data_IF_170131007241
#
_entry.id   IF_170131007241
#
_cell.length_a   1.000
_cell.length_b   1.000
_cell.length_c   1.000
_cell.angle_alpha   90.00
_cell.angle_beta   90.00
_cell.angle_gamma   90.00
#
_symmetry.space_group_name_H-M   'P 1'
#
loop_
_entity.id
_entity.type
_entity.pdbx_description
1 polymer ?
#
# COMPACT_ATOMS: atom_id res chain seq x y z
N UNK A 1 3.08 -16.94 -6.60
CA UNK A 1 3.33 -18.23 -4.94
C UNK A 1 1.67 -18.54 -4.68
N UNK A 2 1.58 -20.27 -4.85
CA UNK A 2 0.49 -20.59 -4.05
C UNK A 2 0.07 -20.19 -2.54
N UNK A 3 -1.12 -19.97 -2.26
CA UNK A 3 -1.47 -20.22 -0.87
C UNK A 3 -2.53 -21.25 -0.83
N UNK A 4 -2.45 -22.09 0.37
CA UNK A 4 -3.43 -23.03 1.23
C UNK A 4 -4.42 -22.10 1.00
N UNK A 5 -5.82 -23.14 0.99
CA UNK A 5 -7.03 -22.45 1.54
C UNK A 5 -7.59 -21.62 0.45
N UNK A 6 -7.38 -21.76 -0.37
CA UNK A 6 -7.81 -20.86 -1.83
C UNK A 6 -9.09 -21.02 -1.88
N UNK A 7 -10.52 -22.21 -1.94
CA UNK A 7 -11.36 -22.10 -1.86
C UNK A 7 -12.21 -21.23 -1.19
N UNK A 8 -11.77 -22.03 0.54
CA UNK A 8 -12.23 -21.91 1.86
C UNK A 8 -12.41 -20.39 1.87
N UNK A 9 -11.43 -19.72 1.37
CA UNK A 9 -11.04 -17.76 1.34
C UNK A 9 -12.18 -17.60 0.61
N UNK A 10 -12.18 -18.21 -1.01
CA UNK A 10 -13.18 -17.61 -1.75
C UNK A 10 -14.90 -17.40 -1.47
N UNK A 11 -14.76 -18.67 -0.97
CA UNK A 11 -16.30 -19.19 -0.48
C UNK A 11 -16.65 -18.42 0.56
N UNK A 12 -15.84 -17.87 1.62
CA UNK A 12 -15.87 -17.13 2.47
C UNK A 12 -16.56 -15.73 2.49
N UNK A 13 -15.79 -15.40 1.50
CA UNK A 13 -15.74 -14.32 1.15
C UNK A 13 -17.29 -13.56 0.35
N UNK A 14 -17.15 -14.35 -0.65
CA UNK A 14 -18.62 -14.44 -1.33
C UNK A 14 -19.77 -14.89 -0.72
N UNK A 15 -19.48 -15.64 0.81
CA UNK A 15 -20.99 -15.57 1.22
C UNK A 15 -21.64 -14.13 2.16
N UNK A 16 -20.58 -13.68 2.96
CA UNK A 16 -20.34 -12.36 3.55
C UNK A 16 -21.03 -11.26 2.55
N UNK A 17 -20.27 -11.15 1.28
CA UNK A 17 -21.00 -10.49 0.33
C UNK A 17 -23.02 -10.65 -0.14
N UNK A 18 -22.52 -11.71 -0.55
CA UNK A 18 -24.03 -12.44 -0.68
C UNK A 18 -24.93 -11.87 0.40
N UNK A 19 -24.93 -12.35 1.79
CA UNK A 19 -25.45 -12.18 2.93
C UNK A 19 -26.01 -10.36 2.91
N UNK A 20 -24.83 -9.68 2.40
CA UNK A 20 -24.94 -8.40 2.40
C UNK A 20 -25.47 -7.81 0.77
N UNK A 21 -26.18 -8.37 -0.48
CA UNK A 21 -26.66 -8.19 -1.23
C UNK A 21 -24.93 -8.38 -2.09
N UNK A 22 -25.18 -9.27 -3.30
CA UNK A 22 -24.35 -8.82 -4.60
C UNK A 22 -24.86 -7.58 -5.34
N UNK A 23 -23.85 -7.09 -5.64
CA UNK A 23 -23.85 -5.41 -6.71
C UNK A 23 -23.14 -5.73 -7.87
N UNK A 24 -22.50 -6.88 -8.18
CA UNK A 24 -21.59 -6.88 -8.92
C UNK A 24 -20.28 -6.28 -9.13
N UNK A 25 -19.89 -5.33 -8.15
CA UNK A 25 -18.36 -4.68 -7.97
C UNK A 25 -17.45 -6.00 -7.05
N UNK A 26 -18.57 -6.78 -5.97
CA UNK A 26 -17.50 -7.42 -5.01
C UNK A 26 -16.86 -8.79 -6.32
N UNK A 27 -15.19 -9.11 -5.46
CA UNK A 27 -15.03 -10.20 -6.12
C UNK A 27 -13.28 -10.36 -5.65
N UNK A 28 -12.58 -11.19 -5.65
CA UNK A 28 -11.18 -11.72 -4.94
C UNK A 28 -10.25 -11.52 -6.24
N UNK A 29 -9.11 -11.23 -5.44
CA UNK A 29 -8.18 -11.68 -6.22
C UNK A 29 -6.96 -12.53 -6.13
N UNK A 30 -6.80 -13.60 -6.75
CA UNK A 30 -6.18 -14.46 -6.91
C UNK A 30 -4.64 -15.01 -7.46
N UNK A 31 -3.77 -15.68 -7.11
CA UNK A 31 -2.37 -16.02 -8.08
C UNK A 31 -2.70 -17.10 -9.02
N UNK A 32 -2.40 -16.56 -10.31
CA UNK A 32 -2.76 -17.16 -11.64
C UNK A 32 -2.29 -18.64 -11.50
N UNK A 33 -1.11 -19.07 -11.03
CA UNK A 33 -0.69 -20.63 -9.92
C UNK A 33 -1.88 -21.27 -9.27
N UNK A 34 -2.69 -20.65 -8.89
CA UNK A 34 -4.09 -21.35 -7.73
C UNK A 34 -4.90 -22.15 -9.35
N UNK A 35 -5.52 -21.04 -9.94
CA UNK A 35 -6.70 -21.29 -10.94
C UNK A 35 -6.92 -22.92 -11.41
N UNK A 36 -5.99 -23.50 -11.85
CA UNK A 36 -5.71 -24.96 -11.99
C UNK A 36 -6.01 -26.03 -10.58
N UNK A 37 -6.33 -25.22 -9.57
CA UNK A 37 -6.92 -25.75 -8.06
C UNK A 37 -8.28 -25.34 -7.98
N UNK A 38 -8.78 -24.12 -8.66
CA UNK A 38 -9.90 -23.33 -7.99
C UNK A 38 -11.10 -24.92 -8.28
N UNK A 39 -11.76 -25.22 -7.27
CA UNK A 39 -12.87 -26.03 -7.14
C UNK A 39 -14.18 -25.14 -6.45
N UNK A 40 -14.79 -24.32 -6.89
CA UNK A 40 -15.74 -23.33 -6.20
C UNK A 40 -16.74 -23.91 -6.25
N UNK A 41 -17.93 -23.45 -5.47
CA UNK A 41 -18.71 -24.28 -5.50
C UNK A 41 -20.05 -23.44 -6.52
N UNK A 42 -21.45 -24.59 -6.97
CA UNK A 42 -21.90 -23.81 -7.81
C UNK A 42 -22.42 -22.50 -8.06
N UNK A 43 -22.79 -22.18 -7.07
CA UNK A 43 -23.46 -20.66 -6.44
C UNK A 43 -22.41 -19.45 -6.88
N UNK A 44 -21.23 -20.01 -6.16
CA UNK A 44 -19.82 -19.05 -6.59
C UNK A 44 -20.01 -18.74 -8.23
N UNK A 45 -20.12 -20.27 -8.79
CA UNK A 45 -19.79 -20.20 -10.37
C UNK A 45 -21.10 -19.38 -11.03
N UNK A 46 -22.20 -19.52 -10.42
CA UNK A 46 -23.57 -18.98 -11.13
C UNK A 46 -23.12 -17.34 -10.76
N UNK A 47 -23.24 -16.84 -9.56
CA UNK A 47 -22.75 -15.44 -9.30
C UNK A 47 -21.36 -14.75 -10.52
N UNK A 48 -20.12 -15.51 -10.52
CA UNK A 48 -19.33 -15.10 -11.48
C UNK A 48 -20.39 -15.26 -13.01
N UNK A 49 -20.80 -16.30 -13.36
CA UNK A 49 -21.33 -16.12 -15.05
C UNK A 49 -22.14 -15.15 -15.22
N UNK A 50 -23.23 -14.81 -14.38
CA UNK A 50 -23.96 -13.57 -14.25
C UNK A 50 -23.01 -11.97 -14.02
N UNK A 51 -22.14 -12.41 -13.71
CA UNK A 51 -21.08 -10.87 -13.54
C UNK A 51 -21.77 -10.36 -12.34
N UNK A 52 -22.40 -10.91 -11.31
CA UNK A 52 -22.85 -10.73 -10.00
C UNK A 52 -20.95 -10.66 -9.08
N UNK A 53 -20.38 -11.47 -9.29
CA UNK A 53 -18.96 -11.32 -8.44
C UNK A 53 -18.14 -11.98 -9.49
N UNK A 54 -16.82 -11.43 -9.03
CA UNK A 54 -15.66 -11.54 -9.85
C UNK A 54 -14.21 -12.43 -9.10
N UNK A 55 -13.83 -13.17 -9.62
CA UNK A 55 -12.59 -13.72 -9.48
C UNK A 55 -11.34 -13.66 -10.75
N UNK A 56 -10.55 -12.74 -9.90
CA UNK A 56 -9.82 -11.94 -10.93
C UNK A 56 -8.26 -12.68 -10.57
N UNK A 57 -7.40 -13.74 -11.24
CA UNK A 57 -6.13 -14.16 -11.37
C UNK A 57 -5.40 -13.10 -11.76
N UNK A 58 -4.63 -12.80 -11.11
CA UNK A 58 -2.95 -12.10 -11.86
C UNK A 58 -1.82 -13.19 -11.18
N UNK A 59 -0.84 -12.45 -11.58
CA UNK A 59 0.35 -13.39 -12.01
C UNK A 59 1.76 -12.15 -11.59
N UNK A 60 1.20 -10.86 -11.57
CA UNK A 60 2.38 -10.15 -10.68
C UNK A 60 1.33 -9.34 -9.88
N UNK A 61 2.06 -8.81 -8.83
CA UNK A 61 1.54 -7.37 -7.95
C UNK A 61 0.87 -6.49 -8.43
N UNK A 62 1.43 -5.63 -9.78
CA UNK A 62 1.30 -4.80 -10.41
C UNK A 62 -0.15 -5.07 -10.88
N UNK A 63 -0.51 -5.78 -11.06
CA UNK A 63 -1.69 -6.54 -11.60
C UNK A 63 -3.38 -5.76 -10.70
N UNK A 64 -2.72 -6.44 -9.29
CA UNK A 64 -3.51 -6.64 -8.39
C UNK A 64 -3.58 -4.98 -8.02
N UNK A 65 -2.64 -4.35 -8.19
CA UNK A 65 -3.04 -2.39 -7.19
C UNK A 65 -3.15 -2.22 -8.83
N UNK A 66 -3.35 -2.40 -9.90
CA UNK A 66 -4.20 -1.62 -10.85
C UNK A 66 -5.29 -1.70 -11.00
N UNK A 67 -6.32 -3.28 -10.76
CA UNK A 67 -7.16 -3.48 -10.14
C UNK A 67 -7.39 -3.07 -8.89
N UNK A 68 -7.08 -2.43 -7.77
CA UNK A 68 -7.65 -2.05 -6.53
C UNK A 68 -7.64 -0.58 -6.51
N UNK A 69 -6.60 -0.09 -7.12
CA UNK A 69 -6.40 1.40 -7.75
C UNK A 69 -6.98 2.11 -8.57
N UNK A 70 -7.76 1.16 -9.13
CA UNK A 70 -8.18 1.65 -10.88
C UNK A 70 -7.72 2.82 -11.02
N UNK A 71 -5.95 2.49 -11.34
CA UNK A 71 -5.40 3.21 -12.69
C UNK A 71 -4.37 2.06 -12.57
N UNK A 72 -3.53 2.50 -13.83
CA UNK A 72 -2.30 1.98 -14.06
C UNK A 72 -1.16 1.68 -12.86
N UNK A 73 -0.61 0.26 -12.76
CA UNK A 73 0.52 0.17 -11.83
C UNK A 73 1.89 1.05 -11.95
N UNK A 74 2.14 1.05 -13.31
CA UNK A 74 3.43 1.60 -13.68
C UNK A 74 4.97 1.08 -13.53
N UNK A 75 5.71 1.67 -14.08
CA UNK A 75 7.00 1.19 -13.93
C UNK A 75 8.04 1.99 -12.83
N UNK A 76 7.62 1.12 -11.63
CA UNK A 76 8.51 1.54 -10.10
C UNK A 76 10.12 1.97 -10.45
N UNK A 77 10.73 1.47 -11.83
CA UNK A 77 12.06 2.07 -11.95
C UNK A 77 11.98 3.54 -12.48
N UNK A 78 10.95 3.69 -13.40
CA UNK A 78 10.62 5.06 -14.31
C UNK A 78 9.04 5.83 -14.22
N UNK A 79 8.70 5.78 -12.82
CA UNK A 79 7.68 6.48 -12.62
C UNK A 79 6.52 7.16 -12.87
N UNK A 80 5.47 7.45 -13.48
CA UNK A 80 4.94 8.02 -14.48
C UNK A 80 4.24 8.82 -13.50
N UNK A 81 3.96 10.30 -12.84
CA UNK A 81 3.35 10.73 -11.98
C UNK A 81 1.33 10.26 -11.78
N UNK A 82 1.05 9.66 -13.24
CA UNK A 82 -0.24 9.43 -13.55
C UNK A 82 -0.89 7.59 -13.35
N UNK A 83 0.51 7.04 -12.52
CA UNK A 83 0.42 5.87 -12.03
C UNK A 83 0.26 5.83 -10.08
N UNK A 84 0.01 4.22 -10.28
CA UNK A 84 -0.05 4.11 -8.88
C UNK A 84 2.02 4.24 -8.21
N UNK A 85 2.61 3.54 -9.02
CA UNK A 85 4.44 4.06 -8.63
C UNK A 85 4.84 5.05 -8.38
N UNK A 86 3.99 6.17 -9.48
CA UNK A 86 4.40 7.96 -9.83
C UNK A 86 3.92 8.07 -8.08
N UNK A 87 2.63 8.19 -7.73
CA UNK A 87 2.05 8.33 -6.39
C UNK A 87 3.03 7.61 -5.30
N UNK A 88 3.54 6.68 -4.99
CA UNK A 88 4.51 6.00 -4.40
C UNK A 88 5.54 6.79 -4.55
N UNK A 89 5.99 6.83 -5.30
CA UNK A 89 7.61 7.85 -5.46
C UNK A 89 7.46 8.80 -5.13
N UNK A 90 6.55 9.64 -5.72
CA UNK A 90 6.03 10.97 -4.71
C UNK A 90 6.25 10.94 -3.64
N UNK A 91 5.66 10.04 -2.90
CA UNK A 91 5.08 10.04 -1.58
C UNK A 91 6.29 9.81 -0.45
N UNK A 92 6.93 8.71 -1.04
CA UNK A 92 8.49 8.19 -0.64
C UNK A 92 9.55 9.73 -0.72
N UNK A 93 9.58 10.52 -1.58
CA UNK A 93 10.05 11.82 -1.85
C UNK A 93 9.84 12.81 -0.90
N UNK A 94 8.72 13.16 -0.55
CA UNK A 94 8.12 14.04 0.59
C UNK A 94 8.53 13.82 1.91
N UNK A 95 8.60 12.13 2.37
CA UNK A 95 8.96 11.23 3.41
C UNK A 95 10.44 11.78 3.17
N UNK A 96 11.39 11.48 2.58
CA UNK A 96 12.90 11.82 2.70
C UNK A 96 13.11 12.99 2.81
N UNK A 97 12.54 14.34 2.33
CA UNK A 97 12.28 15.67 2.79
C UNK A 97 12.57 16.56 4.20
N UNK A 98 11.20 15.40 4.68
CA UNK A 98 10.71 15.73 6.16
C UNK A 98 12.05 15.30 7.12
N UNK A 99 12.38 13.74 6.83
CA UNK A 99 13.54 13.39 7.53
C UNK A 99 14.71 14.31 7.62
N UNK A 100 15.32 14.73 6.12
CA UNK A 100 16.41 15.30 6.23
C UNK A 100 16.09 17.04 6.90
N UNK A 101 14.58 17.80 7.16
CA UNK A 101 15.05 18.52 7.53
C UNK A 101 14.75 18.65 9.07
N UNK A 102 14.38 17.34 9.54
CA UNK A 102 14.55 17.26 10.86
C UNK A 102 16.02 16.78 11.56
N UNK A 103 16.75 16.00 10.64
CA UNK A 103 18.37 15.76 10.98
C UNK A 103 18.84 17.50 10.62
N UNK A 104 18.64 18.35 10.39
CA UNK A 104 19.23 19.72 9.90
C UNK A 104 18.91 20.52 11.07
N UNK A 105 17.59 20.26 12.09
CA UNK A 105 17.17 20.64 13.00
C UNK A 105 17.94 20.89 14.20
N UNK A 106 18.86 19.71 14.32
CA UNK A 106 19.75 20.11 15.65
C UNK A 106 21.29 20.25 15.49
N UNK A 107 21.36 21.20 14.19
CA UNK A 107 23.01 22.04 14.88
C UNK A 107 22.59 23.52 14.87
N UNK A 108 22.46 23.53 16.79
CA UNK A 108 23.31 24.90 17.00
C UNK A 108 24.24 25.45 16.29
N UNK A 109 24.23 26.79 15.52
CA UNK A 109 25.87 27.05 15.41
C UNK A 109 26.06 27.91 16.79
N UNK A 110 27.41 27.84 16.39
CA UNK A 110 28.36 28.57 18.05
C UNK A 110 27.75 29.23 18.68
N UNK A 111 27.22 29.46 19.64
CA UNK A 111 27.29 30.64 20.45
C UNK A 111 28.29 30.33 21.52
N UNK A 112 29.36 31.47 21.43
CA UNK A 112 30.47 31.46 22.25
C UNK A 112 29.81 31.96 23.85
N UNK A 113 30.01 31.40 24.82
CA UNK A 113 29.74 31.05 26.10
C UNK A 113 30.87 32.41 26.65
N UNK A 114 30.08 33.45 26.75
CA UNK A 114 31.08 35.04 27.74
C UNK A 114 31.09 34.39 28.27
N UNK A 115 32.03 33.90 29.40
CA UNK A 115 32.43 33.54 31.24
C UNK A 115 32.39 34.71 31.57
N UNK A 116 31.22 35.87 32.08
CA UNK A 116 31.62 36.64 33.11
C UNK A 116 32.49 36.26 34.30
N UNK A 117 33.88 36.36 34.51
CA UNK A 117 34.60 36.43 35.53
C UNK A 117 33.63 37.51 36.66
N UNK A 118 33.21 36.84 37.93
CA UNK A 118 32.49 38.09 38.75
C UNK A 118 34.03 38.37 38.90
N UNK A 119 34.69 39.88 39.06
CA UNK A 119 35.16 40.10 39.21
C UNK A 119 35.99 39.84 40.92
N UNK A 120 37.64 39.80 40.89
CA UNK A 120 38.43 39.82 42.26
C UNK A 120 38.58 41.15 42.17
N UNK A 121 39.23 41.54 43.84
CA UNK A 121 39.92 42.83 43.92
C UNK A 121 38.98 44.40 43.72
N UNK A 122 39.10 45.02 44.65
CA UNK A 122 39.37 45.55 46.10
C UNK A 122 40.02 47.08 45.90
N UNK A 123 40.10 47.69 46.75
CA UNK A 123 40.57 48.88 46.90
C UNK A 123 39.74 50.56 47.17
N UNK A 124 39.72 50.71 48.78
CA UNK A 124 39.63 52.17 49.19
C UNK A 124 39.95 51.82 50.91
#
# INVERSE_FOLDING_TARGET
QAIGGVNEKIEGFYELCAARGLDGTQGVVVPASNVGHLMLGEEVVAAVGAGRFAVHAVRHVDEALALMAGMPAGDPLRPDPATVNGRIARRLHDYAQLRQGMRRGTRRPGGTIIVRRSGDGGGG
#
